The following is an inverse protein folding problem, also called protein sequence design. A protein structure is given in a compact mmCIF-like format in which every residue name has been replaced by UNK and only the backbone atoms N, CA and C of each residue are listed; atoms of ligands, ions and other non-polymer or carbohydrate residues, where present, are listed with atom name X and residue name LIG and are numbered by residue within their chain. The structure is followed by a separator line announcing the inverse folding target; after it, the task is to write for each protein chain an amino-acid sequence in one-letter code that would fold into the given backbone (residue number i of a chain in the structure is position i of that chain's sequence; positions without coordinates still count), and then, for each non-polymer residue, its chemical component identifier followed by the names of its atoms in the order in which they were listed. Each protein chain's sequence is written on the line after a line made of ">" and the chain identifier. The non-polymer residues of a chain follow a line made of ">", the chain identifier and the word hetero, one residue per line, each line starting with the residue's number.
data_IF_542815147022
#
_entry.id   IF_542815147022
#
_cell.length_a   1.000
_cell.length_b   1.000
_cell.length_c   1.000
_cell.angle_alpha   90.00
_cell.angle_beta   90.00
_cell.angle_gamma   90.00
#
_symmetry.space_group_name_H-M   'P 1'
#
loop_
_entity.id
_entity.type
_entity.pdbx_description
1 polymer ?
#
# COMPACT_ATOMS: atom_id res chain seq x y z
N UNK A 1 6.47 -12.39 -4.49
CA UNK A 1 5.49 -12.23 -4.26
C UNK A 1 3.93 -12.75 -4.86
N UNK A 2 3.46 -13.70 -4.76
CA UNK A 2 2.54 -14.74 -5.26
C UNK A 2 1.54 -14.88 -4.99
N UNK A 3 1.45 -14.69 -3.11
CA UNK A 3 0.22 -14.54 -1.96
C UNK A 3 -0.60 -14.10 -2.65
N UNK A 4 -2.01 -15.05 -2.78
CA UNK A 4 -3.35 -14.74 -3.49
C UNK A 4 -3.72 -13.11 -3.07
N UNK A 5 -3.45 -13.11 -1.60
CA UNK A 5 -3.86 -11.78 -0.80
C UNK A 5 -3.04 -10.63 -1.38
N UNK A 6 -2.02 -10.55 -2.13
CA UNK A 6 -0.97 -9.69 -1.74
C UNK A 6 -1.63 -9.35 -3.62
N UNK A 7 -1.42 -10.37 -4.40
CA UNK A 7 -2.20 -10.02 -6.03
C UNK A 7 -3.39 -9.83 -6.06
N UNK A 8 -4.51 -9.87 -4.90
CA UNK A 8 -5.98 -9.06 -5.16
C UNK A 8 -5.74 -7.21 -4.94
N UNK A 9 -4.72 -7.37 -4.76
CA UNK A 9 -4.43 -5.60 -5.23
C UNK A 9 -4.22 -5.49 -6.15
N UNK A 10 -4.25 -6.12 -7.32
CA UNK A 10 -4.00 -5.70 -8.88
C UNK A 10 -5.52 -5.60 -9.12
N UNK A 11 -6.63 -5.83 -8.58
CA UNK A 11 -8.04 -5.53 -9.01
C UNK A 11 -8.21 -4.06 -8.66
N UNK A 12 -7.51 -3.75 -7.55
CA UNK A 12 -8.31 -2.45 -7.03
C UNK A 12 -7.49 -1.08 -7.06
N UNK A 13 -8.36 -0.33 -7.61
CA UNK A 13 -8.02 0.95 -8.00
C UNK A 13 -7.22 2.20 -6.93
N UNK A 14 -6.09 2.31 -6.67
CA UNK A 14 -5.81 3.69 -5.84
C UNK A 14 -6.49 4.43 -5.78
N UNK A 15 -7.00 5.22 -7.17
CA UNK A 15 -8.59 6.06 -6.60
C UNK A 15 -9.76 5.92 -7.17
N UNK A 16 -9.91 4.65 -6.18
CA UNK A 16 -11.38 4.40 -6.90
C UNK A 16 -11.93 4.76 -7.95
N UNK A 17 -13.16 5.28 -8.03
CA UNK A 17 -13.83 5.65 -9.14
C UNK A 17 -13.32 6.82 -9.85
N UNK A 18 -12.35 7.57 -9.37
CA UNK A 18 -11.53 8.59 -10.05
C UNK A 18 -11.35 8.49 -11.56
N UNK A 19 -10.93 6.81 -11.92
CA UNK A 19 -10.85 6.52 -12.80
C UNK A 19 -11.73 6.76 -14.59
N UNK A 20 -13.04 7.12 -14.07
CA UNK A 20 -13.98 7.08 -14.85
C UNK A 20 -14.40 8.50 -15.27
N UNK A 21 -13.48 9.81 -14.29
CA UNK A 21 -13.53 10.98 -14.80
C UNK A 21 -12.32 11.88 -15.68
N UNK A 22 -11.32 11.09 -14.55
CA UNK A 22 -9.72 10.60 -15.19
C UNK A 22 -9.21 9.33 -15.75
N UNK A 23 -9.22 9.31 -17.11
CA UNK A 23 -9.23 7.85 -17.87
C UNK A 23 -7.64 7.07 -17.79
N UNK A 24 -6.48 8.34 -17.13
CA UNK A 24 -5.22 7.97 -16.64
C UNK A 24 -4.95 7.51 -15.51
N UNK A 25 -6.32 7.86 -14.43
CA UNK A 25 -5.87 6.80 -12.94
C UNK A 25 -6.30 5.68 -13.45
N UNK A 26 -5.00 4.84 -13.34
CA UNK A 26 -4.92 3.00 -13.73
C UNK A 26 -4.49 2.71 -12.65
N UNK A 27 -3.68 3.46 -12.02
CA UNK A 27 -2.91 2.87 -11.04
C UNK A 27 -3.57 1.88 -9.70
N UNK A 28 -2.75 0.66 -9.42
CA UNK A 28 -3.42 -0.38 -8.94
C UNK A 28 -2.56 -0.11 -6.68
N UNK A 29 -3.34 -0.46 -6.35
CA UNK A 29 -3.07 -0.90 -4.88
C UNK A 29 -1.57 -1.52 -4.74
N UNK A 30 -1.69 -2.45 -5.81
CA UNK A 30 -0.23 -3.37 -6.23
C UNK A 30 0.55 -2.59 -6.32
N UNK A 31 0.45 -1.39 -7.35
CA UNK A 31 1.83 -0.76 -7.38
C UNK A 31 2.25 0.07 -6.59
N UNK A 32 1.33 1.11 -5.98
CA UNK A 32 1.32 1.54 -4.55
C UNK A 32 2.21 0.85 -3.83
N UNK A 33 1.74 -0.59 -3.36
CA UNK A 33 2.50 -0.87 -2.53
C UNK A 33 3.85 -1.66 -2.78
N UNK A 34 4.20 -1.78 -4.12
CA UNK A 34 5.99 -1.91 -4.83
C UNK A 34 6.19 -0.57 -4.80
N UNK A 35 5.73 0.34 -5.19
CA UNK A 35 6.25 2.02 -5.08
C UNK A 35 7.27 2.14 -3.64
N UNK A 36 6.11 1.96 -2.69
CA UNK A 36 6.44 2.40 -1.06
C UNK A 36 7.36 1.53 -0.87
N UNK A 37 7.49 0.04 -0.98
CA UNK A 37 8.28 -0.88 -0.60
C UNK A 37 9.91 -0.60 -0.93
N UNK A 38 9.90 0.42 -2.53
CA UNK A 38 11.33 0.42 -2.71
C UNK A 38 11.19 1.61 -1.87
N UNK A 39 10.51 2.90 -1.71
CA UNK A 39 10.72 3.96 -1.02
C UNK A 39 11.28 3.52 0.42
N UNK A 40 10.85 2.88 1.12
CA UNK A 40 11.31 2.52 2.37
C UNK A 40 12.84 1.69 2.41
N UNK A 41 13.12 1.04 1.17
CA UNK A 41 14.72 0.36 1.12
C UNK A 41 15.25 2.06 1.00
N UNK A 42 15.38 2.57 -0.19
CA UNK A 42 15.74 3.66 0.17
C UNK A 42 15.84 4.87 1.31
N UNK A 43 15.20 5.15 2.36
CA UNK A 43 15.03 4.98 3.49
C UNK A 43 15.60 4.33 4.29
N UNK A 44 15.93 3.43 4.97
CA UNK A 44 16.45 2.81 5.82
C UNK A 44 18.19 2.66 5.29
N UNK A 45 18.69 2.24 3.69
CA UNK A 45 19.91 2.88 3.92
C UNK A 45 20.15 4.21 3.82
N UNK A 46 19.24 5.12 3.81
CA UNK A 46 19.40 6.73 4.36
C UNK A 46 20.14 6.88 5.58
N UNK A 47 19.06 6.19 6.13
CA UNK A 47 19.20 5.67 7.79
C UNK A 47 20.60 5.37 7.69
N UNK A 48 21.01 4.13 7.16
CA UNK A 48 22.23 3.51 7.58
C UNK A 48 22.92 4.68 7.49
N UNK A 49 23.28 5.24 6.19
CA UNK A 49 24.09 5.59 5.92
C UNK A 49 24.83 7.30 6.95
N UNK A 50 23.67 7.55 7.58
CA UNK A 50 23.79 8.77 8.68
C UNK A 50 24.61 8.04 10.14
N UNK A 51 24.59 6.56 9.89
CA UNK A 51 25.07 6.19 11.21
C UNK A 51 24.51 5.95 11.91
N UNK A 52 22.44 5.74 11.66
CA UNK A 52 21.76 5.18 12.31
C UNK A 52 21.70 3.61 12.17
N UNK A 53 22.02 3.10 13.55
CA UNK A 53 21.88 1.43 13.77
C UNK A 53 20.48 0.94 13.32
N UNK A 54 20.04 0.54 12.43
CA UNK A 54 18.96 -0.23 12.04
C UNK A 54 19.50 -2.05 11.89
N UNK A 55 18.76 -3.00 12.78
CA UNK A 55 19.27 -4.19 12.48
C UNK A 55 18.76 -5.06 11.27
N UNK A 56 18.98 -5.80 11.03
CA UNK A 56 18.61 -6.67 9.97
C UNK A 56 17.19 -7.72 10.00
N UNK A 57 16.59 -7.72 11.36
CA UNK A 57 15.48 -7.53 12.02
C UNK A 57 14.48 -6.47 11.97
N UNK A 58 14.75 -5.26 12.36
CA UNK A 58 14.02 -4.04 11.69
C UNK A 58 13.82 -3.89 10.77
N UNK A 59 14.76 -3.85 9.75
CA UNK A 59 14.62 -3.30 8.18
C UNK A 59 13.70 -4.36 7.66
N UNK A 60 13.93 -5.97 7.83
CA UNK A 60 12.86 -6.86 7.47
C UNK A 60 11.53 -6.47 7.78
N UNK A 61 11.13 -7.09 9.12
CA UNK A 61 9.82 -6.13 9.68
C UNK A 61 9.32 -4.75 9.16
N UNK A 62 10.08 -3.47 8.73
CA UNK A 62 9.59 -2.39 8.29
C UNK A 62 9.46 -2.67 7.08
N UNK A 63 10.05 -3.35 6.28
CA UNK A 63 9.76 -3.72 4.71
C UNK A 63 8.27 -4.72 4.65
N UNK A 64 7.93 -5.74 5.58
CA UNK A 64 6.99 -6.20 5.80
C UNK A 64 6.49 -5.54 5.78
N UNK A 65 5.62 -4.79 6.82
CA UNK A 65 5.06 -3.80 7.48
C UNK A 65 4.70 -2.62 6.46
N UNK A 66 5.24 -2.03 5.26
CA UNK A 66 5.12 -1.38 4.15
C UNK A 66 4.74 -1.88 3.30
N UNK A 67 4.78 -3.30 2.90
CA UNK A 67 4.30 -4.23 2.26
C UNK A 67 2.85 -4.67 2.47
N UNK A 68 2.55 -4.63 3.54
CA UNK A 68 1.23 -5.08 4.01
C UNK A 68 0.40 -3.72 4.53
N UNK A 69 0.69 -2.29 4.32
CA UNK A 69 -0.19 -1.61 4.78
C UNK A 69 -1.85 -1.28 4.34
N UNK A 70 -1.69 -1.36 2.99
CA UNK A 70 -2.79 -1.40 1.99
C UNK A 70 -3.52 -2.91 1.67
N UNK A 71 -2.97 -3.93 2.83
CA UNK A 71 -3.45 -5.54 2.60
C UNK A 71 -4.88 -5.29 2.97
N UNK A 72 -5.62 -4.84 3.86
CA UNK A 72 -6.72 -4.68 4.38
C UNK A 72 -7.77 -3.72 3.95
N UNK A 73 -7.23 -3.01 2.70
CA UNK A 73 -8.13 -1.84 1.86
C UNK A 73 -9.19 -2.88 0.69
N UNK A 74 -10.26 -2.68 1.00
CA UNK A 74 -11.85 -2.91 0.33
C UNK A 74 -11.54 -2.63 -0.83
N UNK A 75 -12.48 -3.05 -1.88
CA UNK A 75 -12.79 -2.43 -3.56
C UNK A 75 -13.24 -1.29 -2.86
N UNK A 76 -13.04 -0.16 -3.52
CA UNK A 76 -13.63 1.55 -3.24
C UNK A 76 -13.34 1.72 -2.17
N UNK A 77 -13.18 1.15 -1.24
CA UNK A 77 -12.48 1.75 0.25
C UNK A 77 -12.89 2.91 1.00
N UNK A 78 -12.89 4.19 0.73
CA UNK A 78 -13.64 5.00 0.57
C UNK A 78 -15.17 5.94 0.01
N UNK A 79 -15.52 5.31 -0.71
CA UNK A 79 -16.63 5.15 -1.63
C UNK A 79 -18.11 4.38 -1.16
N UNK A 80 -16.77 3.03 -0.23
CA UNK A 80 -17.86 2.05 0.15
C UNK A 80 -18.24 2.51 1.66
N UNK A 81 -17.20 3.22 2.62
CA UNK A 81 -16.99 3.07 3.64
C UNK A 81 -18.41 4.54 3.61
N UNK A 82 -18.90 5.37 3.01
CA UNK A 82 -19.94 6.26 2.91
C UNK A 82 -21.33 5.88 2.66
N UNK A 83 -21.67 4.56 1.85
CA UNK A 83 -22.34 3.95 1.17
C UNK A 83 -23.42 2.99 2.05
N UNK A 84 -22.38 1.72 3.01
CA UNK A 84 -22.68 1.12 3.59
C UNK A 84 -22.75 1.17 4.49
N UNK A 85 -21.79 1.65 5.41
CA UNK A 85 -21.90 1.81 6.92
C UNK A 85 -22.55 3.25 7.66
N UNK A 86 -23.59 3.04 7.79
CA UNK A 86 -24.88 3.84 8.10
C UNK A 86 -24.90 3.64 10.16
N UNK A 87 -23.99 2.75 10.52
CA UNK A 87 -24.85 2.75 11.67
C UNK A 87 -23.53 1.87 12.93
N UNK A 88 -22.42 3.10 12.86
CA UNK A 88 -21.79 2.75 13.94
C UNK A 88 -21.08 4.04 14.55
N UNK A 89 -21.91 4.83 15.29
CA UNK A 89 -22.15 5.93 15.88
C UNK A 89 -21.80 5.48 17.47
#
# INVERSE_FOLDING_TARGET
>A
MEHPWFQRLRRIRQLGMTGFVYPGALHTRFHHAIGAMHLMQEAIETLKMKGIAISKTEAEATLIAILLHDIGHGPYSHALENSIVSEMS
#
